data_IF_444048365632
#
_entry.id   IF_444048365632
#
_cell.length_a   1.000
_cell.length_b   1.000
_cell.length_c   1.000
_cell.angle_alpha   90.00
_cell.angle_beta   90.00
_cell.angle_gamma   90.00
#
_symmetry.space_group_name_H-M   'P 1'
#
loop_
_entity.id
_entity.type
_entity.pdbx_description
1 polymer ?
#
# COMPACT_ATOMS: atom_id res chain seq x y z
N UNK A 1 43.63 16.73 8.23
CA UNK A 1 42.84 16.60 7.31
C UNK A 1 41.99 15.24 6.75
N UNK A 2 42.16 14.74 7.43
CA UNK A 2 41.08 12.87 6.63
C UNK A 2 40.00 12.89 7.51
N UNK A 3 39.70 12.85 8.54
CA UNK A 3 38.72 12.82 9.65
C UNK A 3 37.92 13.56 8.95
N UNK A 4 37.49 14.78 8.85
CA UNK A 4 36.30 15.69 8.24
C UNK A 4 35.95 15.40 7.17
N UNK A 5 37.12 14.57 6.03
CA UNK A 5 36.71 14.45 4.78
C UNK A 5 35.74 12.83 4.89
N UNK A 6 35.89 12.47 5.87
CA UNK A 6 35.24 11.30 5.67
C UNK A 6 34.07 11.35 6.39
N UNK A 7 34.23 12.00 7.53
CA UNK A 7 32.55 12.64 8.53
C UNK A 7 31.62 13.19 7.26
N UNK A 8 32.33 14.10 6.29
CA UNK A 8 31.70 14.78 5.08
C UNK A 8 31.05 13.43 3.94
N UNK A 9 31.71 12.80 3.93
CA UNK A 9 31.42 12.00 3.15
C UNK A 9 30.43 10.68 3.82
N UNK A 10 30.39 10.25 4.81
CA UNK A 10 29.56 9.71 5.62
C UNK A 10 27.68 10.43 5.47
N UNK A 11 28.17 11.77 6.14
CA UNK A 11 26.89 12.80 6.49
C UNK A 11 26.19 13.05 5.00
N UNK A 12 27.15 13.01 3.89
CA UNK A 12 26.58 13.11 2.57
C UNK A 12 25.45 11.58 2.24
N UNK A 13 26.61 10.29 2.44
CA UNK A 13 25.62 8.68 2.41
C UNK A 13 24.47 8.89 3.13
N UNK A 14 24.35 9.47 3.87
CA UNK A 14 23.31 9.30 5.36
C UNK A 14 21.99 10.21 4.56
N UNK A 15 22.37 11.20 3.91
CA UNK A 15 21.01 12.23 3.63
C UNK A 15 20.67 11.86 2.32
N UNK A 16 21.36 11.16 1.30
CA UNK A 16 20.74 9.92 0.34
C UNK A 16 20.03 8.82 0.57
N UNK A 17 20.85 8.08 1.84
CA UNK A 17 19.70 7.00 2.13
C UNK A 17 18.60 7.35 2.65
N UNK A 18 18.10 8.89 3.62
CA UNK A 18 17.11 9.22 4.25
C UNK A 18 16.56 9.63 2.97
N UNK A 19 16.81 10.23 2.36
CA UNK A 19 15.92 10.85 1.00
C UNK A 19 15.33 9.54 -0.07
N UNK A 20 16.07 8.70 -0.17
CA UNK A 20 15.67 7.91 -0.76
C UNK A 20 14.49 6.68 -0.40
N UNK A 21 14.23 6.41 0.95
CA UNK A 21 14.02 5.71 1.92
C UNK A 21 12.40 6.94 2.14
N UNK A 22 12.39 7.87 2.57
CA UNK A 22 11.41 9.03 2.55
C UNK A 22 10.58 8.86 1.01
N UNK A 23 11.13 9.16 -0.04
CA UNK A 23 10.60 8.91 -1.36
C UNK A 23 9.67 7.36 -1.53
N UNK A 24 10.60 6.43 -1.13
CA UNK A 24 9.77 5.17 -1.01
C UNK A 24 8.52 5.38 -0.22
N UNK A 25 8.87 5.93 0.59
CA UNK A 25 7.71 5.46 1.87
C UNK A 25 6.27 6.61 1.13
N UNK A 26 6.87 7.09 0.89
CA UNK A 26 5.85 8.87 0.32
C UNK A 26 4.90 8.11 -0.80
N UNK A 27 5.94 7.48 -1.93
CA UNK A 27 5.01 6.66 -3.01
C UNK A 27 4.56 5.79 -2.55
N UNK A 28 4.70 4.73 -1.49
CA UNK A 28 3.98 3.48 -1.25
C UNK A 28 3.00 3.68 -0.74
N UNK A 29 2.35 4.74 0.37
CA UNK A 29 1.62 5.44 0.90
C UNK A 29 0.52 6.03 0.26
N UNK A 30 0.36 6.18 -1.14
CA UNK A 30 -0.25 6.78 -2.00
C UNK A 30 -1.62 6.09 -2.68
N UNK A 31 -1.48 4.80 -2.67
CA UNK A 31 -2.23 3.99 -3.34
C UNK A 31 -3.32 3.22 -2.12
N UNK A 32 -3.42 2.94 -1.05
CA UNK A 32 -3.93 2.60 -0.17
C UNK A 32 -5.42 4.04 -0.20
N UNK A 33 -5.63 4.85 -0.27
CA UNK A 33 -6.98 6.05 0.16
C UNK A 33 -7.71 5.90 -1.40
N UNK A 34 -7.52 5.54 -2.45
CA UNK A 34 -7.88 5.59 -3.85
C UNK A 34 -8.41 4.09 -3.85
N UNK A 35 -7.62 3.37 -3.51
CA UNK A 35 -8.02 2.02 -3.23
C UNK A 35 -9.61 1.32 -2.57
N UNK A 36 -9.56 1.82 -1.29
CA UNK A 36 -10.37 2.09 -0.49
C UNK A 36 -11.59 2.53 -0.82
N UNK A 37 -11.31 4.12 -1.40
CA UNK A 37 -12.96 4.89 -2.13
C UNK A 37 -13.61 3.79 -3.04
N UNK A 38 -12.94 3.54 -4.55
CA UNK A 38 -13.31 2.26 -5.31
C UNK A 38 -13.80 1.03 -4.73
N UNK A 39 -13.41 0.59 -3.68
CA UNK A 39 -14.22 -0.72 -3.18
C UNK A 39 -15.43 -0.47 -2.09
N UNK A 40 -15.22 0.94 -1.65
CA UNK A 40 -16.73 1.84 -1.34
C UNK A 40 -17.67 1.88 -2.15
N UNK A 41 -16.84 2.38 -3.64
CA UNK A 41 -18.26 2.33 -4.65
C UNK A 41 -18.44 1.62 -5.30
N UNK A 42 -17.78 0.56 -5.59
CA UNK A 42 -18.20 -1.00 -6.03
C UNK A 42 -19.06 -1.30 -5.21
N UNK A 43 -19.12 -1.64 -4.21
CA UNK A 43 -19.68 -2.88 -2.85
C UNK A 43 -19.85 -2.62 -1.89
N UNK A 44 -21.48 -2.99 -1.44
CA UNK A 44 -22.80 -2.58 -0.89
C UNK A 44 -21.96 -2.73 0.65
N UNK A 45 -22.91 -2.00 1.42
CA UNK A 45 -21.96 -1.90 2.77
C UNK A 45 -22.34 -3.07 3.40
N UNK A 46 -23.31 -4.43 3.42
CA UNK A 46 -22.93 -5.56 4.29
C UNK A 46 -22.07 -6.32 3.58
N UNK A 47 -21.42 -6.18 2.34
CA UNK A 47 -20.73 -6.82 1.87
C UNK A 47 -18.78 -6.78 2.50
N UNK A 48 -18.93 -5.46 2.39
CA UNK A 48 -17.83 -4.66 2.60
C UNK A 48 -16.76 -5.10 3.58
N UNK A 49 -17.19 -5.72 4.47
CA UNK A 49 -16.20 -6.15 5.35
C UNK A 49 -15.15 -7.27 4.45
N UNK A 50 -15.77 -8.76 3.59
CA UNK A 50 -15.16 -9.34 2.77
C UNK A 50 -14.44 -8.74 2.26
N UNK A 51 -14.78 -7.79 0.98
CA UNK A 51 -13.98 -6.94 0.32
C UNK A 51 -12.29 -6.17 0.84
N UNK A 52 -12.68 -5.82 1.94
CA UNK A 52 -11.65 -5.39 3.03
C UNK A 52 -10.78 -6.42 3.45
N UNK A 53 -11.18 -7.20 3.64
CA UNK A 53 -9.94 -8.87 4.13
C UNK A 53 -9.36 -8.90 2.90
N UNK A 54 -9.86 -9.51 1.63
CA UNK A 54 -9.37 -9.39 0.27
C UNK A 54 -8.27 -8.73 0.44
N UNK A 55 -8.80 -7.41 0.22
CA UNK A 55 -7.87 -5.93 -0.44
C UNK A 55 -6.17 -6.33 1.27
N UNK A 56 -6.41 -6.70 2.56
CA UNK A 56 -5.69 -7.02 3.21
C UNK A 56 -4.82 -8.08 2.97
N UNK A 57 -5.37 -9.29 2.07
CA UNK A 57 -4.59 -10.50 2.02
C UNK A 57 -3.88 -10.21 0.81
N UNK A 58 -4.27 -9.14 -0.29
CA UNK A 58 -3.56 -9.12 -1.17
C UNK A 58 -2.27 -8.11 -1.11
N UNK A 59 -2.19 -7.49 0.09
CA UNK A 59 -1.14 -6.40 0.81
C UNK A 59 0.20 -7.79 1.76
N UNK A 60 -0.54 -8.75 1.85
CA UNK A 60 0.43 -9.80 2.56
C UNK A 60 0.65 -10.85 0.94
N UNK A 61 0.12 -11.33 0.41
CA UNK A 61 0.67 -11.90 -0.75
C UNK A 61 1.51 -11.12 -1.86
N UNK A 62 1.03 -9.82 -1.86
CA UNK A 62 2.31 -8.43 -2.40
C UNK A 62 3.71 -8.69 -2.22
N UNK A 63 3.70 -8.82 -0.75
CA UNK A 63 4.84 -8.86 -0.01
C UNK A 63 5.93 -10.25 -0.30
N UNK A 64 4.96 -11.22 -0.31
CA UNK A 64 5.33 -12.72 -0.08
C UNK A 64 5.74 -13.15 -1.32
N UNK A 65 5.35 -12.86 -2.60
CA UNK A 65 5.46 -13.22 -4.22
C UNK A 65 6.82 -12.68 -4.54
N UNK A 66 7.28 -11.18 -3.86
CA UNK A 66 8.24 -11.00 -4.50
C UNK A 66 9.83 -11.59 -4.50
N UNK A 67 10.03 -12.36 -3.24
CA UNK A 67 10.91 -13.97 -3.16
C UNK A 67 10.88 -14.51 -4.77
N UNK A 68 9.82 -15.47 -4.75
CA UNK A 68 10.03 -16.19 -5.30
C UNK A 68 10.22 -15.48 -7.20
N UNK A 69 9.49 -14.04 -7.37
CA UNK A 69 10.00 -13.26 -8.44
C UNK A 69 11.87 -13.20 -8.77
N UNK A 70 11.77 -12.87 -7.90
CA UNK A 70 13.46 -12.22 -7.61
C UNK A 70 14.18 -13.59 -7.79
N UNK A 71 13.67 -14.99 -7.14
CA UNK A 71 14.56 -16.15 -6.82
C UNK A 71 14.54 -16.60 -8.58
N UNK A 72 13.33 -16.80 -9.08
CA UNK A 72 13.11 -17.12 -10.85
C UNK A 72 13.83 -16.11 -11.71
N UNK A 73 13.52 -14.58 -11.73
CA UNK A 73 14.10 -14.23 -12.95
C UNK A 73 16.06 -14.34 -12.30
N UNK A 74 16.41 -14.71 -11.38
CA UNK A 74 17.93 -14.97 -11.01
C UNK A 74 18.16 -16.05 -11.62
N UNK A 75 17.72 -16.92 -11.62
CA UNK A 75 17.84 -18.62 -12.41
C UNK A 75 17.96 -17.90 -14.23
N UNK A 76 16.97 -17.13 -14.25
CA UNK A 76 16.54 -17.00 -15.56
C UNK A 76 17.75 -16.55 -16.32
N UNK A 77 17.77 -15.33 -15.85
CA UNK A 77 18.93 -14.27 -16.09
C UNK A 77 20.40 -14.53 -16.18
N UNK A 78 20.51 -15.53 -15.26
CA UNK A 78 22.00 -16.04 -15.00
C UNK A 78 22.30 -17.19 -15.92
N UNK A 79 21.49 -18.08 -16.14
CA UNK A 79 21.31 -18.98 -17.83
C UNK A 79 20.78 -17.98 -18.94
N UNK A 80 20.71 -16.81 -19.24
CA UNK A 80 20.78 -16.31 -20.59
C UNK A 80 21.76 -15.80 -20.54
N UNK A 81 22.61 -15.13 -19.48
CA UNK A 81 24.07 -14.52 -19.92
C UNK A 81 25.06 -15.56 -19.88
N UNK A 82 24.50 -16.81 -19.90
CA UNK A 82 25.64 -18.42 -19.47
C UNK A 82 26.78 -18.00 -18.34
N UNK A 83 26.47 -17.25 -17.10
CA UNK A 83 26.84 -17.06 -16.35
C UNK A 83 26.33 -18.15 -14.91
N UNK A 84 27.65 -18.44 -14.00
CA UNK A 84 27.69 -18.65 -12.78
C UNK A 84 26.19 -17.67 -11.89
N UNK A 85 25.62 -18.42 -11.00
CA UNK A 85 24.94 -18.24 -10.18
C UNK A 85 25.39 -17.23 -8.80
N UNK A 86 26.84 -17.22 -8.64
CA UNK A 86 28.07 -17.05 -8.19
C UNK A 86 28.15 -15.55 -8.49
N UNK A 87 28.69 -15.86 -9.52
CA UNK A 87 29.16 -14.63 -10.52
C UNK A 87 27.98 -13.48 -10.94
N UNK A 88 26.66 -14.05 -11.09
CA UNK A 88 25.85 -13.18 -11.44
C UNK A 88 24.82 -12.51 -10.03
N UNK A 89 25.37 -12.84 -8.89
CA UNK A 89 24.88 -12.52 -7.57
C UNK A 89 25.91 -11.36 -7.20
N UNK A 90 27.29 -11.64 -7.65
CA UNK A 90 28.02 -10.64 -7.51
C UNK A 90 28.10 -9.52 -8.05
N UNK A 91 27.85 -9.46 -9.62
CA UNK A 91 28.10 -8.34 -10.48
C UNK A 91 27.03 -7.58 -11.11
N UNK A 92 25.39 -8.52 -11.01
CA UNK A 92 24.08 -8.21 -11.19
C UNK A 92 23.42 -8.21 -10.27
N UNK A 93 23.59 -8.24 -8.90
CA UNK A 93 22.58 -8.24 -7.87
C UNK A 93 21.58 -6.99 -8.12
N UNK A 94 22.11 -5.82 -8.23
CA UNK A 94 21.55 -4.26 -8.38
C UNK A 94 20.05 -4.98 -9.27
N UNK A 95 20.15 -5.92 -10.10
CA UNK A 95 19.41 -5.70 -11.69
C UNK A 95 18.06 -7.03 -11.25
N UNK A 96 19.11 -7.60 -10.38
CA UNK A 96 17.88 -8.57 -9.96
C UNK A 96 17.19 -8.28 -8.50
N UNK A 97 17.42 -7.52 -7.89
CA UNK A 97 16.53 -7.28 -6.70
C UNK A 97 16.26 -5.79 -6.73
N UNK A 98 16.59 -5.10 -7.82
CA UNK A 98 15.73 -3.85 -7.31
C UNK A 98 15.04 -3.69 -8.91
N UNK A 99 15.39 -4.03 -10.56
CA UNK A 99 15.12 -3.81 -11.36
C UNK A 99 14.25 -4.97 -12.16
N UNK A 100 14.32 -5.84 -11.57
CA UNK A 100 13.19 -7.14 -11.85
C UNK A 100 12.37 -6.39 -11.28
N UNK A 101 11.62 -6.48 -10.05
CA UNK A 101 10.24 -5.91 -9.71
C UNK A 101 10.08 -5.08 -9.68
N UNK A 102 10.57 -3.69 -9.92
CA UNK A 102 10.13 -2.77 -10.75
C UNK A 102 9.65 -2.84 -11.71
N UNK A 103 10.05 -3.21 -12.99
CA UNK A 103 9.39 -3.39 -13.84
C UNK A 103 8.41 -4.93 -14.10
N UNK A 104 8.21 -5.14 -13.26
CA UNK A 104 7.37 -6.53 -13.01
C UNK A 104 6.11 -5.09 -12.33
N UNK A 105 6.70 -4.59 -10.95
CA UNK A 105 5.03 -3.32 -10.56
C UNK A 105 4.76 -2.59 -11.65
N UNK A 106 5.58 -1.83 -12.63
CA UNK A 106 5.06 -1.28 -13.52
C UNK A 106 4.43 -1.87 -14.91
N UNK A 107 4.46 -2.94 -14.95
CA UNK A 107 3.58 -3.91 -16.18
C UNK A 107 2.03 -4.12 -14.87
N UNK A 108 1.79 -4.18 -13.84
CA UNK A 108 1.00 -4.66 -13.09
C UNK A 108 0.42 -3.35 -13.05
N UNK A 109 0.74 -2.08 -12.86
CA UNK A 109 0.42 -1.08 -12.35
C UNK A 109 -0.63 0.09 -14.06
N UNK A 110 0.16 -0.89 -14.87
CA UNK A 110 -0.18 0.03 -16.27
C UNK A 110 -1.83 -1.12 -16.18
N UNK A 111 -1.16 -2.65 -16.01
CA UNK A 111 -2.82 -3.42 -16.17
C UNK A 111 -3.63 -3.21 -15.30
N UNK A 112 -3.55 -2.59 -14.08
CA UNK A 112 -4.44 -1.69 -13.14
C UNK A 112 -5.08 -0.84 -13.74
N UNK A 113 -4.51 0.26 -14.15
CA UNK A 113 -4.74 1.49 -14.65
C UNK A 113 -5.84 1.37 -16.22
N UNK A 114 -5.50 0.08 -17.03
CA UNK A 114 -6.34 -0.37 -17.88
C UNK A 114 -7.51 -0.77 -17.25
N UNK A 115 -7.81 -1.84 -16.36
CA UNK A 115 -8.82 -3.27 -15.95
C UNK A 115 -9.66 -2.13 -14.76
N UNK A 116 -9.09 -1.25 -13.81
CA UNK A 116 -10.02 -0.73 -13.11
C UNK A 116 -10.95 0.31 -13.49
N UNK A 117 -12.35 0.06 -14.00
CA UNK A 117 -13.06 0.76 -14.19
C UNK A 117 -13.78 2.09 -13.33
N UNK A 118 -14.09 3.36 -13.02
CA UNK A 118 -14.03 3.92 -12.18
C UNK A 118 -15.72 3.71 -11.43
N UNK A 119 -16.20 4.79 -10.94
CA UNK A 119 -17.87 4.34 -10.51
C UNK A 119 -18.44 3.65 -11.59
N UNK A 120 -19.48 2.51 -10.76
CA UNK A 120 -20.24 1.72 -11.55
C UNK A 120 -21.47 3.26 -12.42
N UNK A 121 -21.80 3.83 -11.62
CA UNK A 121 -22.09 4.80 -12.76
C UNK A 121 -21.82 5.84 -14.21
N UNK A 122 -20.16 5.60 -14.20
CA UNK A 122 -19.07 5.61 -15.77
C UNK A 122 -19.44 5.08 -16.26
N UNK A 123 -19.64 3.48 -15.83
CA UNK A 123 -19.82 2.08 -16.85
C UNK A 123 -21.28 2.21 -17.10
N UNK A 124 -22.45 3.17 -16.15
CA UNK A 124 -23.79 3.00 -17.08
C UNK A 124 -24.72 2.18 -16.27
N UNK A 125 -24.10 1.37 -15.12
CA UNK A 125 -24.65 1.00 -14.04
C UNK A 125 -25.23 1.38 -13.00
N UNK A 126 -26.16 1.06 -12.05
CA UNK A 126 -27.24 1.93 -11.25
C UNK A 126 -26.47 2.16 -10.02
N UNK A 127 -26.71 3.29 -9.36
CA UNK A 127 -25.45 3.47 -8.45
C UNK A 127 -25.09 2.50 -7.08
N UNK A 128 -24.66 2.52 -5.91
CA UNK A 128 -24.08 1.52 -4.82
C UNK A 128 -25.48 1.95 -3.94
N UNK A 129 -25.74 3.47 -3.90
CA UNK A 129 -27.40 3.93 -2.98
C UNK A 129 -28.27 3.28 -2.80
N UNK A 130 -28.32 3.24 -4.68
CA UNK A 130 -29.75 2.35 -4.78
C UNK A 130 -29.75 1.15 -4.72
N UNK A 131 -28.37 0.51 -5.18
CA UNK A 131 -28.54 -0.92 -4.63
C UNK A 131 -28.82 -1.20 -3.29
N UNK A 132 -28.17 -0.38 -1.93
CA UNK A 132 -28.27 -0.57 -1.00
C UNK A 132 -29.78 -0.69 -0.89
N UNK A 133 -30.24 0.20 -1.09
CA UNK A 133 -31.73 0.53 -1.32
C UNK A 133 -32.92 -0.87 -1.50
N UNK A 134 -32.35 -1.24 -2.68
CA UNK A 134 -33.33 -2.25 -3.40
C UNK A 134 -33.19 -3.62 -2.70
N UNK A 135 -31.50 -3.52 -1.70
CA UNK A 135 -31.22 -4.73 -1.23
C UNK A 135 -32.04 -4.73 0.57
N UNK A 136 -32.80 -3.68 0.98
CA UNK A 136 -33.29 -3.36 2.05
C UNK A 136 -32.51 -3.25 2.93
N UNK A 137 -31.46 -2.87 2.91
CA UNK A 137 -30.00 -2.71 3.76
C UNK A 137 -30.67 -1.19 4.29
N UNK A 138 -31.08 -1.07 5.65
CA UNK A 138 -31.90 0.11 6.13
C UNK A 138 -29.89 0.43 6.47
N UNK A 139 -29.81 1.37 5.35
CA UNK A 139 -29.08 2.97 5.66
C UNK A 139 -29.98 3.57 6.54
N UNK A 140 -29.51 3.58 7.99
CA UNK A 140 -30.25 4.19 9.35
C UNK A 140 -29.97 5.73 8.13
N UNK A 141 -31.09 6.56 8.16
CA UNK A 141 -30.76 7.81 7.44
C UNK A 141 -29.75 8.42 8.69
N UNK A 142 -28.65 8.19 8.11
CA UNK A 142 -27.28 9.15 8.52
C UNK A 142 -28.28 10.24 7.87
N UNK A 143 -28.93 11.39 8.29
CA UNK A 143 -29.96 12.32 7.51
C UNK A 143 -29.00 13.00 6.39
N UNK A 144 -29.34 12.71 4.85
CA UNK A 144 -29.10 13.32 4.32
C UNK A 144 -28.93 14.76 4.48
N UNK A 145 -28.60 15.59 5.42
CA UNK A 145 -27.88 16.74 5.61
C UNK A 145 -27.34 16.48 4.06
N UNK A 146 -27.78 17.63 3.37
CA UNK A 146 -27.56 17.78 2.06
C UNK A 146 -25.72 18.08 2.28
N UNK A 147 -25.13 17.64 2.09
CA UNK A 147 -23.36 17.97 2.59
C UNK A 147 -23.38 18.82 1.69
N UNK A 148 -22.90 20.12 2.07
CA UNK A 148 -22.52 21.03 1.43
C UNK A 148 -21.23 20.38 0.49
N UNK A 149 -20.96 21.25 -0.32
CA UNK A 149 -19.47 20.72 -0.77
C UNK A 149 -18.32 21.43 0.00
N UNK A 150 -18.10 20.38 1.14
CA UNK A 150 -17.21 20.39 1.94
C UNK A 150 -16.00 20.11 1.85
N UNK A 151 -14.97 20.68 1.72
CA UNK A 151 -13.62 20.00 1.44
C UNK A 151 -13.19 19.15 2.31
N UNK A 152 -12.33 17.99 2.02
CA UNK A 152 -11.90 16.55 2.07
C UNK A 152 -11.62 17.37 3.85
N UNK A 153 -10.37 18.21 3.87
CA UNK A 153 -10.09 18.88 5.36
C UNK A 153 -11.30 19.57 6.25
N UNK A 154 -11.98 20.01 5.36
CA UNK A 154 -13.18 20.43 6.41
C UNK A 154 -13.96 19.51 7.15
N UNK A 155 -13.86 18.40 6.93
CA UNK A 155 -14.84 16.96 6.75
C UNK A 155 -13.82 16.27 7.95
N UNK A 156 -12.67 16.25 7.57
CA UNK A 156 -11.46 15.48 8.21
C UNK A 156 -11.52 16.54 10.19
N UNK A 157 -11.27 17.39 9.84
CA UNK A 157 -11.17 19.08 11.02
C UNK A 157 -12.86 18.46 12.00
N UNK A 158 -13.82 19.02 11.35
CA UNK A 158 -15.25 18.68 12.15
C UNK A 158 -15.63 17.36 12.46
N UNK A 159 -15.44 16.36 11.50
CA UNK A 159 -16.34 14.68 12.31
C UNK A 159 -14.50 14.11 12.78
N UNK A 160 -13.38 13.88 12.13
CA UNK A 160 -13.13 12.82 12.88
C UNK A 160 -12.00 13.51 13.97
N UNK A 161 -11.41 14.54 14.06
CA UNK A 161 -10.64 15.38 14.83
C UNK A 161 -10.97 15.55 16.57
N UNK A 162 -12.61 15.82 15.96
CA UNK A 162 -13.23 16.59 17.58
C UNK A 162 -13.74 15.00 17.83
N UNK A 163 -13.91 13.79 16.68
CA UNK A 163 -14.74 12.97 17.76
C UNK A 163 -13.43 11.86 18.75
N UNK A 164 -14.15 12.04 19.69
CA UNK A 164 -13.61 11.34 21.02
C UNK A 164 -13.60 9.96 20.57
N UNK A 165 -14.51 9.21 20.16
CA UNK A 165 -14.53 7.57 19.83
C UNK A 165 -13.91 7.41 18.66
N UNK A 166 -13.29 7.88 17.79
CA UNK A 166 -12.35 7.71 16.42
C UNK A 166 -11.10 8.21 17.34
N UNK A 167 -10.64 8.72 17.94
CA UNK A 167 -9.80 8.69 18.82
C UNK A 167 -9.01 7.70 19.84
N UNK A 168 -10.12 6.93 20.53
CA UNK A 168 -9.96 5.34 21.36
C UNK A 168 -9.75 4.60 20.50
N UNK A 169 -10.52 4.16 18.74
CA UNK A 169 -10.44 3.62 18.43
C UNK A 169 -8.80 3.53 17.50
N UNK A 170 -8.56 5.13 17.05
CA UNK A 170 -7.27 4.83 16.69
C UNK A 170 -5.60 4.83 17.39
N UNK A 171 -6.15 5.36 18.67
CA UNK A 171 -4.86 4.94 20.00
C UNK A 171 -5.21 3.34 19.99
N UNK A 172 -5.91 2.54 19.96
CA UNK A 172 -6.10 1.15 20.16
C UNK A 172 -5.23 0.37 18.77
N UNK A 173 -5.88 1.22 17.72
CA UNK A 173 -5.23 0.16 16.53
C UNK A 173 -3.66 0.47 16.46
N UNK A 174 -3.00 1.63 16.66
CA UNK A 174 -1.66 2.01 16.83
C UNK A 174 -0.72 1.11 18.06
N UNK A 175 -1.64 0.61 19.12
CA UNK A 175 -1.33 -0.40 20.24
C UNK A 175 -0.77 -1.77 20.07
N UNK A 176 -1.93 -2.18 18.86
CA UNK A 176 -2.20 -3.36 18.86
C UNK A 176 -1.04 -3.99 17.66
N UNK A 177 -0.98 -2.57 16.92
CA UNK A 177 0.32 -2.85 15.48
C UNK A 177 1.66 -2.63 15.85
N UNK A 178 1.53 -2.04 17.32
CA UNK A 178 3.16 -1.76 18.40
C UNK A 178 3.42 -3.34 18.72
N UNK A 179 2.42 -3.71 19.31
CA UNK A 179 2.71 -4.96 19.91
C UNK A 179 3.08 -6.29 19.27
N UNK A 180 1.79 -6.33 17.84
CA UNK A 180 2.20 -7.30 16.92
C UNK A 180 3.62 -7.19 16.04
N UNK A 181 4.32 -5.37 15.75
CA UNK A 181 5.46 -5.38 15.27
C UNK A 181 6.74 -5.80 16.63
N UNK A 182 6.43 -5.37 17.36
CA UNK A 182 7.04 -5.82 18.53
C UNK A 182 7.66 -6.88 18.93
N UNK A 183 6.38 -7.89 19.03
CA UNK A 183 6.61 -9.20 18.62
C UNK A 183 7.33 -9.84 17.49
N UNK A 184 7.10 -9.64 16.25
CA UNK A 184 7.90 -9.62 15.31
C UNK A 184 9.01 -9.68 15.01
N UNK A 185 9.59 -8.26 15.46
CA UNK A 185 11.05 -8.18 16.00
C UNK A 185 12.23 -8.92 16.72
N UNK A 186 10.95 -9.05 17.91
CA UNK A 186 11.43 -10.10 19.16
C UNK A 186 11.87 -11.44 18.33
N UNK A 187 10.97 -12.06 17.81
CA UNK A 187 11.78 -13.55 17.16
C UNK A 187 12.82 -13.33 16.65
N UNK A 188 12.53 -12.24 15.41
CA UNK A 188 13.67 -11.78 14.36
C UNK A 188 15.29 -11.60 14.66
N UNK A 189 15.24 -10.82 16.78
CA UNK A 189 16.17 -11.04 16.69
C UNK A 189 16.74 -11.86 18.27
N UNK A 190 16.31 -13.30 18.29
CA UNK A 190 16.20 -14.07 18.84
C UNK A 190 17.08 -15.04 18.72
N UNK A 191 16.46 -15.37 16.95
CA UNK A 191 17.18 -16.24 16.13
C UNK A 191 18.33 -15.90 15.05
#
# INVERSE_FOLDING_TARGET
>A
MCSCKCFTWFFKFFLRLCRFCYLAWVFQSMGVGPSFITLANWYPKKERGIYTAVWNISHNIGDEIVAPIVSLSGFALAALLGVSMADFNETYWHMNHFYVPAACAVIISLYVLYAVKGSPKNEGLVDISEINEMRGIKTEEIKAVETPNLSSFEIFYRYVLKNKNAWYVAWMDTFVLWCVLGLFLGFLFTY
#
